data_IF_343633841895
#
_entry.id   IF_343633841895
#
_cell.length_a   1.000
_cell.length_b   1.000
_cell.length_c   1.000
_cell.angle_alpha   90.00
_cell.angle_beta   90.00
_cell.angle_gamma   90.00
#
_symmetry.space_group_name_H-M   'P 1'
#
loop_
_entity.id
_entity.type
_entity.pdbx_description
1 polymer ?
#
# COMPACT_ATOMS: atom_id res chain seq x y z
N UNK A 1 -39.92 0.18 2.59
CA UNK A 1 -39.92 -0.50 0.95
C UNK A 1 -38.88 0.65 0.59
N UNK A 2 -37.96 -0.11 -0.30
CA UNK A 2 -36.79 1.21 -1.10
C UNK A 2 -37.49 1.72 -2.14
N UNK A 3 -36.71 2.34 -2.58
CA UNK A 3 -37.23 3.37 -3.41
C UNK A 3 -36.13 2.72 -4.52
N UNK A 4 -36.58 3.12 -6.11
CA UNK A 4 -35.65 3.45 -7.00
C UNK A 4 -34.07 4.41 -6.77
N UNK A 5 -34.45 5.58 -5.62
CA UNK A 5 -33.30 6.53 -5.34
C UNK A 5 -32.21 5.79 -4.38
N UNK A 6 -32.94 5.19 -3.55
CA UNK A 6 -32.43 3.94 -2.49
C UNK A 6 -31.17 2.93 -3.46
N UNK A 7 -31.61 2.38 -4.35
CA UNK A 7 -30.84 1.37 -5.07
C UNK A 7 -29.88 2.34 -5.83
N UNK A 8 -29.94 3.67 -6.19
CA UNK A 8 -29.10 3.97 -6.96
C UNK A 8 -27.89 4.41 -5.97
N UNK A 9 -28.24 4.98 -4.62
CA UNK A 9 -27.24 5.06 -3.73
C UNK A 9 -26.49 4.04 -3.46
N UNK A 10 -26.74 2.98 -3.58
CA UNK A 10 -26.46 1.78 -2.88
C UNK A 10 -25.51 1.15 -4.09
N UNK A 11 -25.84 1.32 -5.47
CA UNK A 11 -24.52 1.41 -6.85
C UNK A 11 -23.52 2.03 -6.92
N UNK A 12 -23.87 3.45 -6.37
CA UNK A 12 -22.66 4.41 -6.17
C UNK A 12 -21.88 3.71 -4.59
N UNK A 13 -22.57 3.75 -3.91
CA UNK A 13 -21.53 3.50 -2.49
C UNK A 13 -20.85 2.06 -2.81
N UNK A 14 -21.30 0.65 -3.66
CA UNK A 14 -20.40 0.01 -4.26
C UNK A 14 -19.33 0.16 -5.24
N UNK A 15 -19.67 1.43 -5.80
CA UNK A 15 -18.57 1.61 -7.08
C UNK A 15 -17.74 2.46 -6.75
N UNK A 16 -17.80 3.47 -5.39
CA UNK A 16 -16.42 3.60 -4.58
C UNK A 16 -16.39 2.92 -3.75
N UNK A 17 -16.67 1.78 -3.03
CA UNK A 17 -15.81 0.92 -2.39
C UNK A 17 -15.05 0.08 -3.76
N UNK A 18 -15.56 -0.34 -4.83
CA UNK A 18 -14.67 -0.98 -5.38
C UNK A 18 -13.55 -0.07 -6.00
N UNK A 19 -13.21 1.23 -5.94
CA UNK A 19 -12.07 2.02 -6.26
C UNK A 19 -11.40 2.25 -4.64
N UNK A 20 -11.69 1.08 -3.60
CA UNK A 20 -10.78 1.13 -2.35
C UNK A 20 -10.88 2.55 -1.46
N UNK A 21 -12.22 3.31 -1.67
CA UNK A 21 -12.05 4.18 -1.17
C UNK A 21 -12.69 4.66 0.63
N UNK A 22 -12.19 5.15 1.41
CA UNK A 22 -12.81 4.95 2.53
C UNK A 22 -14.24 5.11 3.02
N UNK A 23 -15.19 4.52 4.09
CA UNK A 23 -16.16 4.65 4.39
C UNK A 23 -16.65 6.00 4.90
N UNK A 24 -15.72 7.26 4.76
CA UNK A 24 -15.82 8.49 5.16
C UNK A 24 -15.79 8.84 3.70
N UNK A 25 -14.79 8.60 2.52
CA UNK A 25 -15.15 9.64 1.31
C UNK A 25 -16.70 9.09 0.66
N UNK A 26 -16.69 7.47 0.99
CA UNK A 26 -18.24 6.72 0.64
C UNK A 26 -19.52 7.68 1.31
N UNK A 27 -19.68 7.83 2.68
CA UNK A 27 -20.51 8.75 3.31
C UNK A 27 -20.81 10.13 2.61
N UNK A 28 -19.22 10.57 1.96
CA UNK A 28 -19.37 12.12 2.05
C UNK A 28 -20.08 12.19 0.39
N UNK A 29 -19.62 11.29 -0.76
CA UNK A 29 -20.04 11.21 -1.93
C UNK A 29 -21.76 10.84 -2.04
N UNK A 30 -22.24 10.06 -1.06
CA UNK A 30 -23.61 9.25 -1.02
C UNK A 30 -24.29 10.08 -0.44
N UNK A 31 -24.19 11.73 0.78
CA UNK A 31 -24.86 12.36 0.88
C UNK A 31 -24.94 13.72 -0.28
N UNK A 32 -23.60 13.51 -0.92
CA UNK A 32 -23.92 14.78 -2.24
C UNK A 32 -24.68 14.22 -3.35
N UNK A 33 -24.71 12.88 -3.32
CA UNK A 33 -25.68 12.62 -4.49
C UNK A 33 -27.20 12.49 -3.91
N UNK A 34 -27.27 12.66 -2.15
CA UNK A 34 -28.86 12.75 -2.43
C UNK A 34 -29.19 14.05 -2.38
N UNK A 35 -28.51 15.11 -1.76
CA UNK A 35 -29.12 16.70 -1.74
C UNK A 35 -28.11 17.63 -2.02
N UNK A 36 -27.00 17.52 -3.07
CA UNK A 36 -26.54 18.27 -4.25
C UNK A 36 -26.14 18.03 -5.07
N UNK A 37 -26.10 19.49 -6.24
CA UNK A 37 -26.08 19.40 -7.60
C UNK A 37 -24.69 18.15 -8.26
N UNK A 38 -25.02 17.78 -9.40
CA UNK A 38 -23.99 16.93 -10.57
C UNK A 38 -22.39 18.13 -9.96
N UNK A 39 -22.47 19.33 -10.12
CA UNK A 39 -21.03 20.15 -10.24
C UNK A 39 -20.42 19.61 -9.23
N UNK A 40 -21.29 19.89 -7.89
CA UNK A 40 -20.48 19.54 -6.28
C UNK A 40 -19.93 18.17 -5.98
N UNK A 41 -21.11 17.39 -7.05
CA UNK A 41 -20.37 15.65 -7.01
C UNK A 41 -19.21 15.54 -7.52
N UNK A 42 -19.11 15.93 -9.17
CA UNK A 42 -18.01 15.82 -9.64
C UNK A 42 -16.83 16.36 -9.31
N UNK A 43 -17.05 17.48 -8.50
CA UNK A 43 -15.26 18.40 -7.72
C UNK A 43 -15.12 17.30 -6.85
N UNK A 44 -16.26 16.82 -5.81
CA UNK A 44 -15.67 16.16 -5.12
C UNK A 44 -15.11 15.05 -5.17
N UNK A 45 -15.67 14.26 -6.09
CA UNK A 45 -15.17 12.60 -6.70
C UNK A 45 -13.89 13.01 -6.85
N UNK A 46 -13.74 14.09 -7.97
CA UNK A 46 -12.63 14.27 -8.79
C UNK A 46 -11.27 14.38 -7.31
N UNK A 47 -11.67 14.64 -6.34
CA UNK A 47 -10.57 15.48 -5.34
C UNK A 47 -10.27 13.92 -4.74
N UNK A 48 -11.38 13.37 -4.54
CA UNK A 48 -11.03 11.77 -3.49
C UNK A 48 -10.81 10.82 -4.41
N UNK A 49 -10.65 10.69 -5.73
CA UNK A 49 -9.88 9.89 -6.98
C UNK A 49 -8.13 10.77 -7.11
N UNK A 50 -8.49 12.06 -6.99
CA UNK A 50 -6.76 12.13 -6.76
C UNK A 50 -6.12 12.07 -5.64
N UNK A 51 -6.52 12.20 -4.39
CA UNK A 51 -6.05 11.76 -3.37
C UNK A 51 -5.64 9.89 -3.05
N UNK A 52 -6.33 9.20 -3.80
CA UNK A 52 -6.36 7.88 -3.98
C UNK A 52 -5.61 7.46 -4.84
N UNK A 53 -5.09 8.09 -5.76
CA UNK A 53 -4.24 7.92 -7.37
C UNK A 53 -2.82 8.39 -6.17
N UNK A 54 -2.52 9.20 -5.31
CA UNK A 54 -1.53 9.59 -4.62
C UNK A 54 -0.78 8.70 -3.75
N UNK A 55 -2.05 8.06 -3.18
CA UNK A 55 -1.93 6.96 -2.10
C UNK A 55 -1.32 5.86 -2.59
N UNK A 56 -1.97 5.07 -3.72
CA UNK A 56 -1.62 4.35 -4.54
C UNK A 56 -0.17 4.86 -4.78
N UNK A 57 0.17 5.67 -5.44
CA UNK A 57 2.07 5.67 -5.74
C UNK A 57 2.73 5.96 -4.73
N UNK A 58 1.97 6.35 -3.45
CA UNK A 58 3.10 6.27 -2.11
C UNK A 58 3.27 4.53 -1.66
N UNK A 59 2.14 4.32 -1.37
CA UNK A 59 2.59 2.50 -1.39
C UNK A 59 3.36 2.02 -3.16
N UNK A 60 2.92 2.35 -4.38
CA UNK A 60 4.24 1.27 -4.96
C UNK A 60 5.27 2.10 -4.60
N UNK A 61 5.86 3.31 -4.10
CA UNK A 61 7.14 3.40 -4.22
C UNK A 61 7.66 2.79 -2.68
N UNK A 62 7.02 2.63 -1.73
CA UNK A 62 6.94 1.69 -0.46
C UNK A 62 7.18 0.10 -0.90
N UNK A 63 6.56 -0.09 -1.97
CA UNK A 63 6.52 -1.75 -1.88
C UNK A 63 7.99 -2.13 -3.05
N UNK A 64 8.24 -0.99 -4.07
CA UNK A 64 9.36 -0.80 -4.68
C UNK A 64 10.65 -1.07 -3.98
N UNK A 65 10.79 0.05 -3.06
CA UNK A 65 11.64 0.26 -1.84
C UNK A 65 12.07 -1.10 -1.53
N UNK A 66 10.85 -1.74 -0.85
CA UNK A 66 11.30 -3.04 -0.12
C UNK A 66 11.36 -4.36 -0.32
N UNK A 67 11.14 -4.43 -2.25
CA UNK A 67 11.26 -4.94 -3.53
C UNK A 67 13.44 -4.76 -3.44
N UNK A 68 13.64 -3.64 -3.53
CA UNK A 68 15.03 -3.44 -3.35
C UNK A 68 16.05 -4.10 -2.07
N UNK A 69 15.84 -3.72 -1.19
CA UNK A 69 16.11 -4.59 -0.30
C UNK A 69 16.00 -5.87 -0.09
N UNK A 70 15.11 -6.35 -0.59
CA UNK A 70 14.79 -7.48 -0.10
C UNK A 70 15.60 -8.20 -1.53
N UNK A 71 15.85 -7.73 -3.15
CA UNK A 71 17.01 -7.99 -3.94
C UNK A 71 18.25 -8.45 -3.35
N UNK A 72 18.74 -7.18 -2.77
CA UNK A 72 20.05 -6.61 -2.02
C UNK A 72 20.63 -7.98 -1.05
N UNK A 73 19.48 -8.08 -0.19
CA UNK A 73 19.58 -9.21 0.96
C UNK A 73 19.69 -11.11 0.33
N UNK A 74 19.04 -10.88 -1.08
CA UNK A 74 19.07 -11.96 -1.81
C UNK A 74 20.76 -12.25 -2.72
N UNK A 75 21.42 -11.07 -3.35
CA UNK A 75 22.29 -11.22 -3.81
C UNK A 75 23.42 -11.16 -2.75
N UNK A 76 23.49 -10.44 -1.69
CA UNK A 76 24.32 -11.07 -0.77
C UNK A 76 24.50 -12.20 0.13
N UNK A 77 23.39 -13.03 -0.05
CA UNK A 77 23.06 -14.58 -0.04
C UNK A 77 24.07 -15.39 -0.68
N UNK A 78 23.77 -15.29 -2.31
CA UNK A 78 24.09 -15.45 -3.14
C UNK A 78 25.78 -15.26 -3.09
N UNK A 79 26.45 -14.43 -3.01
CA UNK A 79 27.53 -14.17 -3.72
C UNK A 79 28.55 -14.61 -2.01
N UNK A 80 28.22 -15.10 -0.67
CA UNK A 80 28.73 -15.97 0.02
C UNK A 80 28.52 -17.03 -0.06
N UNK A 81 28.18 -17.91 -0.62
CA UNK A 81 28.09 -18.88 -0.98
C UNK A 81 29.24 -19.56 -1.59
N UNK A 82 29.86 -18.69 -2.76
CA UNK A 82 31.32 -18.89 -2.64
C UNK A 82 32.49 -18.84 -2.30
N UNK A 83 32.61 -18.35 -1.19
CA UNK A 83 33.47 -18.16 -0.01
C UNK A 83 33.46 -17.83 0.98
N UNK A 84 34.23 -19.10 1.88
CA UNK A 84 34.40 -19.80 3.03
C UNK A 84 33.61 -18.93 3.79
N UNK A 85 32.23 -19.40 4.48
CA UNK A 85 31.60 -19.36 5.64
C UNK A 85 32.45 -19.12 6.86
N UNK A 86 32.49 -18.30 7.23
CA UNK A 86 33.49 -17.84 8.71
C UNK A 86 32.51 -18.89 9.64
N UNK A 87 33.26 -19.75 10.14
CA UNK A 87 32.84 -20.51 11.19
C UNK A 87 31.59 -19.97 12.69
N UNK A 88 30.51 -19.76 12.46
CA UNK A 88 29.61 -19.75 13.14
C UNK A 88 28.69 -21.06 13.46
N UNK A 89 28.84 -21.70 14.30
CA UNK A 89 27.08 -23.20 14.49
C UNK A 89 26.25 -22.61 13.96
N UNK A 90 25.78 -21.67 14.52
CA UNK A 90 24.33 -21.01 14.48
C UNK A 90 25.03 -19.32 14.73
N UNK A 91 23.69 -18.98 13.68
CA UNK A 91 23.35 -17.41 13.34
C UNK A 91 22.61 -16.67 14.74
N UNK A 92 22.59 -17.26 15.61
CA UNK A 92 22.27 -16.58 17.28
C UNK A 92 23.78 -16.66 17.89
N UNK A 93 24.70 -17.00 17.57
CA UNK A 93 26.36 -17.05 18.05
C UNK A 93 27.54 -16.19 17.44
N UNK A 94 26.67 -15.34 16.79
CA UNK A 94 27.25 -13.96 16.12
C UNK A 94 26.26 -12.88 16.17
N UNK A 95 27.13 -11.85 16.69
CA UNK A 95 26.78 -10.54 16.70
C UNK A 95 26.07 -10.53 15.46
N UNK A 96 25.12 -9.36 15.22
CA UNK A 96 24.19 -9.11 14.52
C UNK A 96 25.13 -7.61 13.80
N UNK A 97 25.89 -7.27 13.91
CA UNK A 97 26.83 -6.30 13.47
C UNK A 97 28.05 -7.08 12.68
N UNK A 98 28.18 -8.69 13.30
CA UNK A 98 29.14 -9.15 12.52
C UNK A 98 28.90 -10.38 11.20
N UNK A 99 27.46 -10.60 11.72
CA UNK A 99 27.22 -11.13 10.84
C UNK A 99 26.45 -11.20 9.56
N UNK A 100 27.72 -11.69 8.58
CA UNK A 100 27.46 -11.51 7.08
C UNK A 100 26.24 -11.74 6.96
N UNK A 101 25.21 -12.93 6.74
CA UNK A 101 23.91 -13.63 6.37
C UNK A 101 22.96 -12.38 6.42
N UNK A 102 23.07 -11.76 7.35
CA UNK A 102 21.73 -10.55 7.76
C UNK A 102 21.61 -9.25 6.77
N UNK A 103 23.27 -8.99 5.92
CA UNK A 103 23.66 -8.09 5.21
C UNK A 103 24.23 -6.62 6.23
N UNK A 104 25.37 -6.47 5.60
CA UNK A 104 25.91 -5.09 6.82
C UNK A 104 25.13 -3.68 6.36
N UNK A 105 23.47 -3.66 7.13
CA UNK A 105 23.18 -2.94 6.78
C UNK A 105 21.97 -2.50 6.19
N UNK A 106 20.87 -2.85 7.05
CA UNK A 106 19.49 -2.41 6.67
C UNK A 106 18.82 -1.04 7.74
N UNK A 107 19.05 0.11 6.58
CA UNK A 107 19.31 0.86 7.26
C UNK A 107 17.78 1.50 8.09
N UNK A 108 17.04 1.49 9.37
CA UNK A 108 16.02 2.02 9.96
C UNK A 108 16.03 3.49 10.14
#
# INVERSE_FOLDING_TARGET
>A
MYSETDVRRFDLIRRARSLDMTLSDVKQLAELAGSGGCDAFQQQFQEVVRRKQEDVDRRIADLLALKQDLQQVESHLTTMSEGEAAACDTVLECPPEACDCLGTKVRV
#
